data_IF_923049294709
#
_entry.id   IF_923049294709
#
_cell.length_a   1.000
_cell.length_b   1.000
_cell.length_c   1.000
_cell.angle_alpha   90.00
_cell.angle_beta   90.00
_cell.angle_gamma   90.00
#
_symmetry.space_group_name_H-M   'P 1'
#
loop_
_entity.id
_entity.type
_entity.pdbx_description
1 polymer ?
#
# COMPACT_ATOMS: atom_id res chain seq x y z
N UNK A 1 -24.48 -5.74 -14.03
CA UNK A 1 -24.53 -4.55 -14.06
C UNK A 1 -25.78 -4.02 -12.71
N UNK A 2 -25.23 -4.28 -11.60
CA UNK A 2 -26.23 -3.49 -11.10
C UNK A 2 -25.49 -3.29 -9.65
N UNK A 3 -24.08 -3.73 -9.36
CA UNK A 3 -23.21 -3.42 -8.79
C UNK A 3 -22.29 -1.81 -8.81
N UNK A 4 -22.35 -1.52 -10.45
CA UNK A 4 -21.71 0.05 -10.18
C UNK A 4 -22.77 1.05 -10.42
N UNK A 5 -24.54 0.56 -9.94
CA UNK A 5 -25.22 1.38 -9.99
C UNK A 5 -25.45 2.39 -8.07
N UNK A 6 -24.97 1.18 -7.33
CA UNK A 6 -24.98 1.44 -5.73
C UNK A 6 -23.46 2.45 -5.53
N UNK A 7 -22.56 2.79 -5.88
CA UNK A 7 -21.50 3.79 -5.95
C UNK A 7 -21.91 5.26 -5.92
N UNK A 8 -23.43 5.29 -6.74
CA UNK A 8 -23.79 6.59 -7.23
C UNK A 8 -25.25 6.93 -6.88
N UNK A 9 -25.38 6.34 -5.80
CA UNK A 9 -27.04 6.74 -4.88
C UNK A 9 -26.52 8.01 -3.91
N UNK A 10 -26.67 9.10 -4.10
CA UNK A 10 -26.36 10.26 -2.80
C UNK A 10 -26.99 10.14 -1.53
N UNK A 11 -27.42 9.49 -1.35
CA UNK A 11 -27.80 8.98 0.14
C UNK A 11 -26.67 9.34 1.40
N UNK A 12 -27.25 10.02 2.22
CA UNK A 12 -26.37 10.40 3.73
C UNK A 12 -26.14 9.07 4.12
N UNK A 13 -25.87 7.91 3.62
CA UNK A 13 -25.04 6.70 3.82
C UNK A 13 -23.39 7.18 3.88
N UNK A 14 -22.92 6.65 5.67
CA UNK A 14 -21.06 6.47 5.35
C UNK A 14 -20.96 6.01 4.47
N UNK A 15 -19.51 6.19 3.55
CA UNK A 15 -19.23 5.86 2.46
C UNK A 15 -18.86 4.43 3.02
N UNK A 16 -19.27 3.49 1.74
CA UNK A 16 -19.16 1.56 2.15
C UNK A 16 -17.65 1.17 2.45
N UNK A 17 -16.48 2.49 2.32
CA UNK A 17 -15.07 1.94 3.58
C UNK A 17 -14.98 2.74 4.28
N UNK A 18 -15.97 3.30 4.53
CA UNK A 18 -15.70 4.24 6.13
C UNK A 18 -15.38 3.29 7.39
N UNK A 19 -14.43 1.69 7.37
CA UNK A 19 -13.95 1.04 8.17
C UNK A 19 -14.30 1.62 9.78
N UNK A 20 -15.24 0.91 10.27
CA UNK A 20 -15.05 0.83 11.43
C UNK A 20 -13.76 0.41 12.29
N UNK A 21 -13.65 -0.10 13.91
CA UNK A 21 -12.97 -0.29 13.84
C UNK A 21 -11.72 -1.40 13.64
N UNK A 22 -10.55 -1.78 13.49
CA UNK A 22 -9.90 -2.70 13.47
C UNK A 22 -10.24 -3.98 14.17
N UNK A 23 -10.66 -4.82 14.23
CA UNK A 23 -10.20 -6.16 15.39
C UNK A 23 -9.17 -6.40 15.34
N UNK A 24 -8.39 -6.71 16.42
CA UNK A 24 -7.28 -6.69 17.25
C UNK A 24 -7.13 -8.54 16.76
N UNK A 25 -8.01 -9.10 15.91
CA UNK A 25 -8.51 -10.48 15.77
C UNK A 25 -7.38 -11.53 15.09
N UNK A 26 -6.64 -10.94 14.14
CA UNK A 26 -5.90 -11.64 13.43
C UNK A 26 -4.45 -12.28 14.58
N UNK A 27 -4.50 -13.22 14.58
CA UNK A 27 -3.61 -14.63 15.56
C UNK A 27 -3.08 -13.85 16.61
N UNK A 28 -2.25 -14.39 17.20
CA UNK A 28 -2.05 -14.27 18.75
C UNK A 28 -1.30 -12.85 18.37
N UNK A 29 -0.78 -12.53 19.71
CA UNK A 29 -0.03 -11.28 19.88
C UNK A 29 1.30 -12.00 20.23
N UNK A 30 2.07 -11.12 19.70
CA UNK A 30 3.66 -11.50 19.79
C UNK A 30 4.70 -11.21 21.26
N UNK A 31 4.77 -11.76 21.50
CA UNK A 31 5.80 -11.83 22.67
C UNK A 31 6.87 -10.47 22.60
N UNK A 32 6.45 -9.61 23.42
CA UNK A 32 7.32 -8.07 23.67
C UNK A 32 8.93 -8.29 23.68
N UNK A 33 9.47 -9.80 23.95
CA UNK A 33 10.59 -9.46 24.51
C UNK A 33 11.60 -10.56 22.75
N UNK A 34 10.48 -10.98 22.30
CA UNK A 34 11.34 -10.78 20.65
C UNK A 34 10.83 -10.04 19.39
N UNK A 35 10.39 -8.58 20.03
CA UNK A 35 9.94 -7.66 18.99
C UNK A 35 11.05 -7.20 19.05
N UNK A 36 11.60 -6.22 17.73
CA UNK A 36 12.85 -5.20 17.88
C UNK A 36 12.22 -4.32 18.07
N UNK A 37 13.10 -3.14 18.27
CA UNK A 37 12.93 -1.52 18.52
C UNK A 37 12.01 -1.41 17.50
N UNK A 38 11.17 -0.51 17.77
CA UNK A 38 10.07 0.08 16.65
C UNK A 38 11.07 1.08 15.98
N UNK A 39 10.92 1.66 14.26
CA UNK A 39 11.45 2.69 14.13
C UNK A 39 10.17 3.39 13.21
N UNK A 40 10.40 4.84 13.03
CA UNK A 40 9.79 5.92 13.09
C UNK A 40 10.12 6.02 11.15
N UNK A 41 9.20 6.25 10.57
CA UNK A 41 9.74 6.91 8.90
C UNK A 41 8.84 8.57 9.24
N UNK A 42 9.73 9.71 8.53
CA UNK A 42 9.27 10.86 8.67
C UNK A 42 8.74 10.63 7.17
N UNK A 43 7.06 11.24 6.79
CA UNK A 43 6.32 11.47 5.57
C UNK A 43 6.35 12.83 5.22
N UNK A 44 6.74 13.13 4.13
CA UNK A 44 5.41 14.50 3.26
C UNK A 44 4.55 13.87 2.83
N UNK A 45 3.45 14.23 3.31
CA UNK A 45 2.46 14.68 2.30
C UNK A 45 1.76 15.42 1.42
N UNK A 46 1.82 15.51 0.63
CA UNK A 46 0.69 15.97 -0.40
C UNK A 46 0.01 15.60 -0.74
N UNK A 47 -1.16 16.41 -1.14
CA UNK A 47 -2.73 16.55 -1.64
C UNK A 47 -2.76 17.28 -2.45
N UNK A 48 -3.05 16.59 -4.07
CA UNK A 48 -3.13 17.92 -4.64
C UNK A 48 -5.33 17.94 -4.74
N UNK A 49 -5.68 19.05 -4.44
CA UNK A 49 -6.64 19.60 -4.08
C UNK A 49 -7.26 20.51 -4.64
N UNK A 50 -7.36 20.66 -6.61
CA UNK A 50 -7.18 21.66 -6.69
C UNK A 50 -8.97 22.61 -6.76
N UNK A 51 -9.23 23.64 -6.38
CA UNK A 51 -10.78 24.70 -6.65
C UNK A 51 -10.87 24.47 -7.91
N UNK A 52 -12.04 24.59 -7.73
CA UNK A 52 -13.21 24.11 -9.03
C UNK A 52 -14.15 25.83 -8.88
N UNK A 53 -13.41 26.74 -9.54
CA UNK A 53 -14.07 27.86 -9.89
C UNK A 53 -15.87 27.75 -10.23
N UNK A 54 -15.69 26.51 -11.62
CA UNK A 54 -17.47 26.38 -12.33
C UNK A 54 -18.15 26.16 -11.35
N UNK A 55 -18.03 25.68 -10.21
CA UNK A 55 -18.77 24.54 -9.54
C UNK A 55 -18.96 25.05 -7.87
N UNK A 56 -18.95 26.88 -7.88
CA UNK A 56 -19.31 27.73 -6.43
C UNK A 56 -17.35 27.72 -5.90
N UNK A 57 -16.75 27.53 -6.26
CA UNK A 57 -15.25 27.56 -5.77
C UNK A 57 -14.91 26.29 -4.79
N UNK A 58 -15.50 25.70 -4.97
CA UNK A 58 -15.39 24.25 -3.69
C UNK A 58 -14.21 23.61 -4.57
N UNK A 59 -13.13 23.25 -3.68
CA UNK A 59 -12.49 21.91 -3.70
C UNK A 59 -12.81 20.56 -4.67
N UNK A 60 -12.30 20.21 -5.70
CA UNK A 60 -12.62 18.47 -5.84
C UNK A 60 -12.93 18.09 -5.25
N UNK A 61 -12.21 17.72 -4.14
CA UNK A 61 -12.49 16.96 -2.79
C UNK A 61 -13.94 16.88 -2.41
N UNK A 62 -14.26 18.32 -2.01
CA UNK A 62 -15.72 18.90 -1.45
C UNK A 62 -16.68 18.77 -2.31
N UNK A 63 -16.48 18.89 -3.79
CA UNK A 63 -17.42 18.80 -4.68
C UNK A 63 -17.77 17.11 -5.36
N UNK A 64 -16.48 16.34 -5.13
CA UNK A 64 -17.41 15.41 -5.24
C UNK A 64 -17.53 14.44 -3.70
N UNK A 65 -17.31 14.95 -2.76
CA UNK A 65 -17.66 14.12 -1.35
C UNK A 65 -16.81 12.78 -1.21
N UNK A 66 -15.39 13.59 -1.91
CA UNK A 66 -14.41 12.03 -1.64
C UNK A 66 -13.84 11.93 -0.12
N UNK A 67 -13.03 11.26 0.43
CA UNK A 67 -12.79 11.34 1.85
C UNK A 67 -11.55 12.22 2.09
N UNK A 68 -10.98 12.49 3.39
CA UNK A 68 -10.37 13.53 3.77
C UNK A 68 -8.74 12.66 3.73
N UNK A 69 -7.51 13.48 2.78
CA UNK A 69 -7.01 12.70 2.61
C UNK A 69 -5.77 12.83 4.34
N UNK A 70 -6.18 13.24 5.18
CA UNK A 70 -5.73 13.44 6.34
C UNK A 70 -6.03 12.36 7.63
N UNK A 71 -7.40 11.95 6.96
CA UNK A 71 -8.40 11.41 7.97
C UNK A 71 -7.58 9.98 7.49
N UNK A 72 -7.23 9.79 5.75
CA UNK A 72 -7.00 8.44 5.46
C UNK A 72 -5.78 8.33 6.04
N UNK A 73 -4.66 9.29 5.85
CA UNK A 73 -3.14 9.52 6.14
C UNK A 73 -2.91 9.11 7.76
N UNK A 74 -3.91 9.46 8.28
CA UNK A 74 -4.02 8.86 9.88
C UNK A 74 -4.71 7.24 9.92
N UNK A 75 -5.25 6.83 9.46
CA UNK A 75 -5.88 5.71 9.60
C UNK A 75 -4.97 4.80 8.91
N UNK A 76 -4.20 4.91 8.17
CA UNK A 76 -3.41 4.03 7.20
C UNK A 76 -2.13 3.65 8.39
N UNK A 77 -2.01 5.04 8.43
CA UNK A 77 -0.37 4.53 9.44
C UNK A 77 -0.61 3.79 10.92
N UNK A 78 -1.98 4.03 11.29
CA UNK A 78 -2.36 3.15 12.43
C UNK A 78 -2.22 1.60 11.80
N UNK A 79 -3.21 1.31 11.18
CA UNK A 79 -3.27 0.35 10.60
C UNK A 79 -1.89 -0.39 9.97
N UNK A 80 -0.69 0.28 9.72
CA UNK A 80 0.27 -0.33 9.45
C UNK A 80 1.13 -0.79 10.51
N UNK A 81 1.13 0.08 11.69
CA UNK A 81 1.49 -0.11 12.80
C UNK A 81 1.09 -1.25 13.70
N UNK A 82 -0.22 -1.04 13.53
CA UNK A 82 -1.15 -2.13 14.19
C UNK A 82 -0.34 -4.14 13.43
N UNK A 83 -0.78 -3.86 12.20
CA UNK A 83 -0.11 -5.01 11.31
C UNK A 83 1.43 -5.44 11.47
N UNK A 84 2.21 -4.58 12.17
CA UNK A 84 3.49 -4.92 12.22
C UNK A 84 4.05 -4.71 13.62
N UNK A 85 3.15 -5.27 14.62
CA UNK A 85 3.02 -5.40 15.92
C UNK A 85 3.54 -4.14 16.82
N UNK A 86 3.46 -3.30 16.00
CA UNK A 86 3.95 -1.50 16.67
C UNK A 86 5.41 -1.29 16.25
N UNK A 87 6.24 -2.06 15.23
CA UNK A 87 7.09 -1.61 14.60
C UNK A 87 7.29 -0.60 13.52
N UNK A 88 6.37 -0.54 12.83
CA UNK A 88 6.30 0.35 11.68
C UNK A 88 5.50 1.93 12.87
N UNK A 89 6.04 2.82 12.64
CA UNK A 89 5.42 4.34 13.13
C UNK A 89 5.80 5.30 11.52
N UNK A 90 4.87 6.07 11.65
CA UNK A 90 4.54 7.19 10.13
C UNK A 90 4.67 8.32 11.39
N UNK A 91 5.61 9.77 11.08
CA UNK A 91 5.32 10.72 11.27
C UNK A 91 5.71 11.70 9.93
N UNK A 92 3.99 12.30 9.71
CA UNK A 92 4.00 13.29 9.18
C UNK A 92 4.37 14.42 9.12
N UNK A 93 5.68 14.56 8.62
CA UNK A 93 6.47 15.94 9.17
C UNK A 93 5.90 17.18 9.10
N UNK A 94 5.19 16.95 7.69
CA UNK A 94 4.19 18.45 6.82
C UNK A 94 3.64 17.53 5.85
N UNK A 95 2.50 18.10 5.87
CA UNK A 95 1.14 17.82 4.53
C UNK A 95 0.82 19.10 3.86
N UNK A 96 1.43 19.15 2.94
CA UNK A 96 0.79 19.98 1.98
C UNK A 96 0.05 19.88 1.33
N UNK A 97 -1.35 21.19 1.33
CA UNK A 97 -2.25 20.91 -0.04
C UNK A 97 -2.17 22.17 -1.07
N UNK A 98 -2.35 21.59 -2.40
CA UNK A 98 -1.86 22.05 -3.04
C UNK A 98 -2.89 22.44 -3.92
N UNK A 99 -3.08 23.87 -4.40
CA UNK A 99 -4.69 24.17 -5.50
C UNK A 99 -4.38 24.07 -6.84
N UNK A 100 -3.54 22.84 -7.55
CA UNK A 100 -3.48 22.46 -8.56
C UNK A 100 -3.60 21.00 -9.03
N UNK A 101 -4.00 20.97 -10.15
CA UNK A 101 -4.06 19.77 -11.08
C UNK A 101 -2.19 19.53 -11.34
N UNK A 102 -1.94 18.07 -11.08
CA UNK A 102 -0.44 17.68 -11.20
C UNK A 102 0.05 17.94 -13.02
N UNK A 103 1.09 17.94 -12.98
CA UNK A 103 1.41 17.95 -14.66
C UNK A 103 1.19 16.22 -15.09
N UNK A 104 0.91 16.29 -16.22
CA UNK A 104 1.24 14.67 -16.97
C UNK A 104 2.70 14.40 -17.47
N UNK A 105 3.29 13.66 -18.11
CA UNK A 105 4.59 13.05 -18.29
C UNK A 105 4.65 13.91 -19.79
N UNK A 106 3.45 13.65 -20.30
CA UNK A 106 3.17 14.57 -21.85
C UNK A 106 3.14 15.94 -21.94
N UNK A 107 3.11 16.78 -20.91
CA UNK A 107 2.69 18.31 -20.24
C UNK A 107 1.70 18.35 -20.35
N UNK A 108 0.54 17.19 -20.61
CA UNK A 108 -0.81 17.73 -20.20
C UNK A 108 -1.10 18.24 -18.69
N UNK A 109 -1.83 19.29 -18.56
CA UNK A 109 -2.31 19.53 -17.34
C UNK A 109 -3.74 19.89 -17.37
N UNK A 110 -4.62 18.85 -16.40
CA UNK A 110 -6.00 19.22 -16.21
C UNK A 110 -6.22 21.34 -15.75
N UNK A 111 -7.18 22.00 -16.14
CA UNK A 111 -7.77 22.68 -15.32
C UNK A 111 -9.51 22.12 -14.71
N UNK A 112 -10.02 23.19 -13.98
CA UNK A 112 -11.53 22.88 -13.43
C UNK A 112 -12.12 22.62 -14.53
N UNK A 113 -12.42 22.95 -15.59
CA UNK A 113 -12.81 22.37 -16.78
C UNK A 113 -13.05 21.62 -17.34
N UNK A 114 -11.97 21.62 -18.29
CA UNK A 114 -11.55 20.27 -18.62
C UNK A 114 -11.27 19.08 -17.41
N UNK A 115 -11.27 19.16 -16.49
CA UNK A 115 -11.16 17.90 -15.31
C UNK A 115 -12.86 17.52 -15.11
N UNK A 116 -13.90 18.91 -14.65
CA UNK A 116 -15.13 18.21 -14.87
C UNK A 116 -16.01 17.60 -16.08
N UNK A 117 -15.61 17.89 -17.12
CA UNK A 117 -16.33 17.76 -18.35
C UNK A 117 -15.36 16.31 -19.12
N UNK A 118 -14.11 15.81 -18.67
CA UNK A 118 -13.84 14.64 -18.39
C UNK A 118 -14.44 13.62 -17.33
N UNK A 119 -15.01 14.04 -16.09
CA UNK A 119 -15.85 13.03 -15.20
C UNK A 119 -16.64 13.12 -15.57
N UNK A 120 -17.66 13.88 -16.55
CA UNK A 120 -18.84 14.28 -16.79
C UNK A 120 -18.83 13.41 -17.94
N UNK A 121 -18.19 13.01 -19.41
CA UNK A 121 -17.96 12.22 -20.26
C UNK A 121 -17.64 10.63 -19.55
N UNK A 122 -16.68 10.70 -18.84
CA UNK A 122 -15.99 9.35 -18.24
C UNK A 122 -15.27 9.27 -19.75
N UNK A 123 -14.10 10.24 -20.07
CA UNK A 123 -13.24 10.20 -20.86
C UNK A 123 -12.22 11.18 -20.28
N UNK A 124 -10.41 11.20 -19.94
CA UNK A 124 -9.64 11.35 -19.00
C UNK A 124 -8.96 11.29 -20.09
N UNK A 125 -7.70 11.92 -20.12
CA UNK A 125 -6.17 11.81 -20.71
C UNK A 125 -5.58 10.98 -20.94
N UNK A 126 -5.21 10.59 -22.12
CA UNK A 126 -4.21 9.37 -22.16
C UNK A 126 -2.70 9.80 -22.80
N UNK A 127 -2.02 10.03 -22.28
CA UNK A 127 -1.33 8.68 -21.14
C UNK A 127 -1.45 9.48 -19.80
N UNK A 128 -2.16 8.81 -19.02
CA UNK A 128 -2.72 9.54 -17.43
C UNK A 128 -1.17 9.38 -16.53
N UNK A 129 0.10 9.12 -16.75
CA UNK A 129 1.09 9.09 -16.00
C UNK A 129 1.31 10.66 -15.46
N UNK A 130 1.72 11.30 -14.45
CA UNK A 130 2.49 11.92 -14.14
C UNK A 130 3.85 12.38 -14.13
N UNK A 131 4.15 13.23 -14.29
CA UNK A 131 5.71 13.95 -14.17
C UNK A 131 6.44 14.04 -13.31
N UNK A 132 6.74 12.69 -12.62
CA UNK A 132 7.51 12.43 -11.17
C UNK A 132 8.43 12.94 -11.29
N UNK A 133 9.16 13.58 -11.66
CA UNK A 133 10.22 14.23 -12.38
C UNK A 133 9.92 15.94 -11.82
N UNK A 134 8.58 16.15 -12.32
CA UNK A 134 8.17 17.76 -12.18
C UNK A 134 8.24 17.66 -10.43
N UNK A 135 7.38 16.91 -10.14
CA UNK A 135 6.84 16.60 -8.27
C UNK A 135 8.29 16.86 -7.42
N UNK A 136 9.32 15.92 -7.94
CA UNK A 136 10.39 16.12 -7.14
C UNK A 136 11.47 17.04 -7.29
N UNK A 137 11.07 18.15 -8.24
CA UNK A 137 12.08 19.27 -8.10
C UNK A 137 10.88 20.47 -7.30
N UNK A 138 9.82 19.89 -7.80
CA UNK A 138 8.52 21.11 -7.25
C UNK A 138 8.75 21.31 -5.13
N UNK A 139 8.42 19.86 -4.97
CA UNK A 139 8.71 19.70 -3.21
C UNK A 139 10.19 19.47 -2.73
N UNK A 140 10.91 19.65 -3.43
CA UNK A 140 12.50 19.53 -3.14
C UNK A 140 13.00 18.35 -2.20
N UNK A 141 12.01 17.12 -3.24
CA UNK A 141 11.96 15.64 -2.03
C UNK A 141 13.57 15.29 -2.33
N UNK A 142 14.38 15.59 -3.01
CA UNK A 142 15.54 14.71 -2.91
C UNK A 142 16.49 15.63 -1.95
N UNK A 143 16.46 17.00 -1.94
CA UNK A 143 17.05 17.76 -0.81
C UNK A 143 16.39 17.64 0.59
N UNK A 144 15.15 17.23 0.63
CA UNK A 144 14.50 17.11 2.04
C UNK A 144 14.91 15.39 2.53
N UNK A 145 15.17 14.47 1.45
CA UNK A 145 15.95 13.02 1.53
C UNK A 145 16.98 13.16 2.00
N UNK A 146 18.60 14.19 1.65
CA UNK A 146 19.75 14.60 1.86
C UNK A 146 19.85 15.07 2.97
N UNK A 147 19.23 15.69 3.43
CA UNK A 147 19.09 17.14 4.88
C UNK A 147 18.51 15.37 5.65
N UNK A 148 18.05 14.62 5.74
CA UNK A 148 17.11 14.10 6.72
C UNK A 148 15.82 14.55 6.91
N UNK A 149 15.57 15.45 6.48
CA UNK A 149 14.10 15.79 7.05
C UNK A 149 12.84 14.69 6.87
N UNK A 150 13.13 13.97 5.66
CA UNK A 150 12.03 13.12 5.25
C UNK A 150 12.45 11.44 4.57
N UNK A 151 12.00 10.62 4.79
CA UNK A 151 12.22 9.28 4.94
C UNK A 151 11.17 8.57 3.30
N UNK A 152 10.17 9.33 3.15
CA UNK A 152 9.32 8.54 2.20
C UNK A 152 8.00 9.83 1.78
N UNK A 153 7.35 9.66 0.93
CA UNK A 153 6.43 10.74 0.74
C UNK A 153 4.98 10.19 0.30
N UNK A 154 4.15 10.65 0.74
CA UNK A 154 2.99 9.73 0.21
C UNK A 154 1.97 11.14 -0.48
N UNK A 155 1.56 10.93 -2.16
CA UNK A 155 0.82 11.56 -2.65
C UNK A 155 -0.28 11.70 -2.56
N UNK A 156 -1.49 12.29 -2.36
CA UNK A 156 -2.93 12.17 -2.60
C UNK A 156 -3.69 12.81 -3.58
N UNK A 157 -4.28 12.03 -4.40
CA UNK A 157 -5.03 12.67 -5.81
C UNK A 157 -6.13 12.47 -5.67
N UNK A 158 -7.08 12.73 -7.00
CA UNK A 158 -8.13 12.78 -7.50
C UNK A 158 -7.75 11.40 -8.46
N UNK A 159 -9.11 11.26 -8.76
CA UNK A 159 -8.94 9.75 -9.61
C UNK A 159 -8.41 10.23 -11.16
N UNK A 160 -7.33 9.99 -11.52
CA UNK A 160 -7.12 10.55 -12.94
C UNK A 160 -6.09 11.04 -12.57
N UNK A 161 -5.31 11.38 -11.28
CA UNK A 161 -3.98 12.16 -11.25
C UNK A 161 -2.94 11.91 -11.44
N UNK A 162 -2.63 10.17 -11.97
CA UNK A 162 -1.56 9.49 -12.76
C UNK A 162 -0.58 9.57 -11.96
N UNK A 163 -0.99 8.99 -10.46
CA UNK A 163 -0.28 8.43 -9.67
C UNK A 163 0.21 6.99 -9.74
N UNK A 164 1.73 6.04 -9.70
CA UNK A 164 1.71 4.44 -9.42
C UNK A 164 1.38 4.37 -7.74
N UNK A 165 0.98 3.87 -7.21
CA UNK A 165 0.63 3.17 -5.98
C UNK A 165 2.30 2.99 -5.59
N UNK A 166 3.27 2.57 -6.06
CA UNK A 166 4.58 3.05 -5.53
C UNK A 166 5.27 3.14 -6.85
N UNK A 167 6.37 3.99 -6.03
CA UNK A 167 7.94 3.89 -7.10
C UNK A 167 9.09 4.08 -6.23
N UNK A 168 10.26 4.23 -6.93
CA UNK A 168 10.81 4.26 -5.84
C UNK A 168 12.31 5.25 -6.61
N UNK A 169 12.86 5.79 -5.88
CA UNK A 169 13.75 7.02 -6.22
C UNK A 169 15.35 6.83 -5.32
N UNK A 170 16.20 7.23 -5.92
CA UNK A 170 17.29 7.63 -5.23
C UNK A 170 18.27 6.75 -6.32
N UNK A 171 19.80 6.13 -5.81
CA UNK A 171 20.41 5.55 -5.92
C UNK A 171 20.65 3.71 -6.29
N UNK A 172 20.30 3.33 -7.30
CA UNK A 172 20.67 2.12 -7.74
C UNK A 172 19.10 1.76 -6.81
N UNK A 173 17.82 2.90 -7.33
CA UNK A 173 16.76 2.13 -7.52
C UNK A 173 16.35 1.05 -8.39
N UNK A 174 15.13 0.44 -7.62
CA UNK A 174 14.68 -1.04 -8.81
C UNK A 174 13.30 -0.98 -8.92
N UNK A 175 12.78 -1.75 -9.19
CA UNK A 175 11.07 -2.05 -9.31
C UNK A 175 10.43 -2.24 -8.22
N UNK A 176 8.94 -1.09 -7.97
CA UNK A 176 8.76 -0.99 -6.42
C UNK A 176 7.40 -0.56 -6.81
N UNK A 177 6.48 -1.49 -7.65
CA UNK A 177 4.97 -1.36 -8.54
C UNK A 177 5.15 -0.44 -9.52
N UNK A 178 6.42 -0.17 -10.13
CA UNK A 178 6.40 0.82 -11.18
C UNK A 178 7.97 0.70 -11.34
N UNK A 179 8.39 1.07 -12.81
CA UNK A 179 9.64 1.47 -13.21
C UNK A 179 10.63 2.41 -12.19
N UNK A 180 11.97 1.74 -11.82
CA UNK A 180 12.40 2.73 -10.67
C UNK A 180 12.64 3.89 -11.14
N UNK A 181 12.49 5.29 -10.64
CA UNK A 181 12.40 6.48 -11.10
C UNK A 181 13.93 7.11 -11.58
N UNK A 182 14.15 7.19 -13.11
CA UNK A 182 15.44 8.00 -13.66
C UNK A 182 15.06 8.81 -13.54
N UNK A 183 16.78 9.97 -13.06
CA UNK A 183 17.00 10.53 -12.95
C UNK A 183 17.25 11.19 -11.18
N UNK A 184 17.38 10.54 -10.83
CA UNK A 184 16.93 10.56 -9.18
C UNK A 184 17.96 9.82 -8.35
N UNK A 185 19.10 9.31 -9.07
CA UNK A 185 19.99 9.00 -8.46
C UNK A 185 21.40 9.94 -7.55
N UNK A 186 20.92 11.23 -7.50
CA UNK A 186 21.63 12.26 -6.76
C UNK A 186 21.38 12.26 -5.71
N UNK A 187 20.51 11.45 -5.02
CA UNK A 187 20.12 11.55 -4.07
C UNK A 187 20.71 10.43 -2.75
N UNK A 188 21.32 11.14 -1.34
CA UNK A 188 21.81 10.12 -0.46
C UNK A 188 21.62 9.10 -0.28
N UNK A 189 20.48 8.21 -0.48
CA UNK A 189 19.59 7.11 -0.55
C UNK A 189 18.66 6.81 -1.47
N UNK A 190 17.78 5.57 -1.46
CA UNK A 190 16.36 5.17 -1.96
C UNK A 190 15.64 5.85 -0.87
N UNK A 191 14.22 5.88 -1.65
CA UNK A 191 12.99 6.68 -0.71
C UNK A 191 12.02 6.06 -1.79
N UNK A 192 11.02 5.75 -0.91
CA UNK A 192 9.83 5.45 -2.01
C UNK A 192 8.54 6.89 -2.13
N UNK A 193 7.86 6.77 -3.19
CA UNK A 193 6.69 7.40 -3.21
C UNK A 193 5.33 6.92 -3.57
N UNK A 194 4.64 6.95 -2.18
CA UNK A 194 3.25 6.44 -2.83
C UNK A 194 2.70 7.34 -3.11
N UNK A 195 1.62 6.55 -4.17
CA UNK A 195 0.55 7.39 -4.29
C UNK A 195 -0.97 7.02 -4.25
N UNK A 196 -1.55 7.73 -3.45
CA UNK A 196 -3.15 7.29 -2.70
C UNK A 196 -4.01 8.35 -3.62
N UNK A 197 -5.13 7.94 -3.69
CA UNK A 197 -6.28 8.08 -4.35
C UNK A 197 -7.17 8.49 -3.21
N UNK A 198 -7.65 9.86 -3.12
CA UNK A 198 -8.76 9.96 -2.20
C UNK A 198 -10.60 9.64 -2.66
N UNK A 199 -10.55 9.37 -3.77
CA UNK A 199 -11.83 8.45 -4.05
C UNK A 199 -12.11 7.29 -3.52
N UNK A 200 -10.56 6.71 -2.99
CA UNK A 200 -10.85 5.15 -2.40
C UNK A 200 -10.48 5.10 -1.07
N UNK A 201 -10.48 4.58 -0.27
CA UNK A 201 -10.03 3.76 1.27
C UNK A 201 -8.76 3.29 1.71
N UNK A 202 -8.94 3.47 2.78
CA UNK A 202 -7.10 2.78 3.48
C UNK A 202 -7.31 1.09 2.62
N UNK A 203 -8.31 0.37 2.80
CA UNK A 203 -7.87 -1.08 2.15
C UNK A 203 -7.59 -0.35 0.99
N UNK A 204 -7.35 0.26 0.19
CA UNK A 204 -6.50 0.15 -1.35
C UNK A 204 -5.17 0.85 -1.05
N UNK A 205 -5.19 1.88 0.16
CA UNK A 205 -3.63 2.40 0.42
C UNK A 205 -2.49 0.94 1.15
N UNK A 206 -3.73 0.16 1.35
CA UNK A 206 -2.91 -0.85 1.91
C UNK A 206 -2.84 -1.86 1.28
N UNK A 207 -3.14 -1.59 -0.15
CA UNK A 207 -2.99 -2.76 -1.15
C UNK A 207 -1.85 -2.21 -2.20
N UNK A 208 -1.41 -0.80 -2.19
CA UNK A 208 -0.44 -0.20 -2.32
C UNK A 208 1.04 -0.56 -1.75
N UNK A 209 0.86 -0.40 -0.13
CA UNK A 209 1.61 -1.30 0.79
C UNK A 209 2.32 -2.43 0.24
N UNK A 210 1.22 -3.54 -0.18
CA UNK A 210 1.34 -4.76 -0.29
C UNK A 210 1.83 -5.19 -1.53
N UNK A 211 1.93 -4.41 -2.77
CA UNK A 211 2.57 -4.35 -4.20
C UNK A 211 4.13 -3.78 -3.87
N UNK A 212 4.24 -2.55 -3.09
CA UNK A 212 6.10 -2.68 -2.44
C UNK A 212 6.58 -3.39 -1.58
N UNK A 213 5.56 -3.99 -0.90
CA UNK A 213 5.89 -5.14 -0.01
C UNK A 213 6.71 -6.37 -0.68
N UNK A 214 5.62 -6.68 -2.05
CA UNK A 214 5.97 -7.76 -2.55
C UNK A 214 6.98 -7.86 -3.40
N UNK A 215 6.96 -6.22 -4.21
CA UNK A 215 8.43 -5.75 -5.27
C UNK A 215 9.87 -6.06 -4.44
N UNK A 216 9.75 -5.17 -2.89
CA UNK A 216 10.88 -5.23 -2.04
C UNK A 216 11.23 -6.79 -1.49
N UNK A 217 10.05 -7.27 -1.23
CA UNK A 217 10.57 -9.04 -0.59
C UNK A 217 10.70 -10.10 -1.68
N UNK A 218 10.50 -9.44 -2.88
CA UNK A 218 11.32 -10.39 -4.13
C UNK A 218 12.62 -10.27 -4.76
N UNK A 219 13.11 -9.05 -4.37
CA UNK A 219 14.64 -8.56 -3.99
C UNK A 219 15.62 -8.77 -3.24
N UNK A 220 14.66 -8.98 -2.16
CA UNK A 220 15.85 -9.37 -0.92
C UNK A 220 15.87 -11.16 -1.28
N UNK A 221 14.76 -11.94 -1.25
CA UNK A 221 15.13 -13.05 -1.79
C UNK A 221 15.65 -13.34 -3.08
N UNK A 222 16.08 -12.65 -3.95
CA UNK A 222 16.04 -13.16 -5.63
C UNK A 222 17.51 -13.79 -5.58
N UNK A 223 18.31 -14.17 -5.02
CA UNK A 223 19.55 -14.73 -4.81
C UNK A 223 19.03 -16.28 -4.25
N UNK A 224 18.13 -16.10 -3.52
CA UNK A 224 17.64 -17.63 -2.55
C UNK A 224 16.92 -18.66 -3.49
N UNK A 225 17.62 -19.85 -3.61
CA UNK A 225 17.28 -20.73 -4.42
C UNK A 225 16.06 -21.40 -3.89
N UNK A 226 14.89 -21.73 -4.80
CA UNK A 226 13.30 -21.70 -4.76
C UNK A 226 13.22 -22.88 -3.69
N UNK A 227 13.68 -23.96 -3.30
CA UNK A 227 14.24 -24.77 -2.03
C UNK A 227 13.97 -24.44 -0.65
N UNK A 228 14.87 -22.90 -0.61
CA UNK A 228 15.15 -22.24 0.70
C UNK A 228 14.41 -20.62 0.29
N UNK A 229 13.31 -20.34 -0.41
CA UNK A 229 13.21 -19.22 -0.67
C UNK A 229 11.84 -18.94 0.13
N UNK A 230 11.78 -18.26 1.37
CA UNK A 230 10.39 -18.44 2.60
C UNK A 230 9.76 -17.11 1.83
N UNK A 231 10.00 -16.24 1.10
CA UNK A 231 9.47 -15.68 0.57
C UNK A 231 7.96 -16.49 -0.60
N UNK A 232 8.82 -17.10 -1.72
CA UNK A 232 7.78 -17.69 -2.49
C UNK A 232 7.25 -18.76 -1.33
N UNK A 233 7.15 -19.56 -0.44
CA UNK A 233 6.74 -20.27 0.07
C UNK A 233 5.57 -19.33 0.87
N UNK A 234 5.72 -18.24 1.25
CA UNK A 234 4.55 -17.24 2.48
C UNK A 234 3.47 -17.17 0.95
N UNK A 235 4.04 -17.00 0.03
CA UNK A 235 3.05 -16.17 -1.37
C UNK A 235 2.28 -17.33 -1.72
N UNK A 236 2.39 -18.49 -1.41
CA UNK A 236 1.41 -19.94 -2.05
C UNK A 236 -0.28 -19.64 -1.33
N UNK A 237 -0.51 -19.99 -2.88
CA UNK A 237 -2.56 -19.74 -2.68
C UNK A 237 -2.36 -21.66 -3.53
N UNK A 238 -3.65 -22.06 -2.95
CA UNK A 238 -4.04 -23.52 -3.61
C UNK A 238 -4.48 -23.62 -5.30
N UNK A 239 -4.83 -22.36 -6.21
CA UNK A 239 -4.52 -22.40 -7.24
C UNK A 239 -3.48 -22.77 -7.96
N UNK A 240 -2.56 -22.31 -7.21
CA UNK A 240 -1.09 -22.56 -7.94
C UNK A 240 0.16 -23.15 -7.27
N UNK A 241 -1.04 -23.81 -5.95
CA UNK A 241 0.08 -24.91 -5.10
C UNK A 241 -1.06 -25.38 -4.55
N UNK A 242 -1.44 -26.59 -4.77
CA UNK A 242 -2.72 -27.41 -4.65
C UNK A 242 -1.99 -28.11 -3.34
N UNK A 243 -2.91 -28.01 -2.53
CA UNK A 243 -2.27 -28.92 -0.74
C UNK A 243 -1.53 -27.86 -0.45
N UNK A 244 -0.80 -27.32 -0.56
CA UNK A 244 0.43 -26.44 -0.15
C UNK A 244 0.03 -24.94 0.02
N UNK A 245 -0.98 -24.40 0.58
CA UNK A 245 -1.25 -22.96 0.59
C UNK A 245 -1.05 -22.34 1.56
N UNK A 246 -0.75 -21.16 2.01
CA UNK A 246 0.16 -20.46 2.78
C UNK A 246 -0.38 -19.10 2.89
N UNK A 247 0.23 -18.01 2.82
CA UNK A 247 -0.88 -16.92 3.20
C UNK A 247 -1.36 -16.30 2.22
N UNK A 248 -1.04 -16.81 0.52
CA UNK A 248 -0.85 -16.15 -0.26
C UNK A 248 -0.76 -14.73 -0.74
N UNK A 249 -0.97 -13.93 -1.80
CA UNK A 249 -0.78 -12.37 -1.79
C UNK A 249 -1.65 -11.01 -1.94
N UNK A 250 -1.25 -10.22 -2.05
CA UNK A 250 -2.06 -9.19 -2.19
C UNK A 250 -3.11 -9.18 -2.91
N UNK A 251 -2.77 -9.91 -3.94
CA UNK A 251 -4.37 -10.09 -4.91
C UNK A 251 -5.10 -11.59 -4.23
N UNK A 252 -4.75 -12.66 -3.84
CA UNK A 252 -5.37 -13.51 -4.07
C UNK A 252 -4.84 -14.49 -2.58
N UNK A 253 -6.33 -14.76 -1.27
CA UNK A 253 -6.02 -15.31 0.00
C UNK A 253 -5.96 -16.88 -0.51
N UNK A 254 -6.00 -17.31 0.08
CA UNK A 254 -5.32 -19.04 0.13
C UNK A 254 -6.37 -20.02 -0.78
N UNK A 255 -7.67 -19.00 -0.60
CA UNK A 255 -8.81 -19.97 -1.30
C UNK A 255 -9.28 -19.66 -2.61
N UNK A 256 -8.33 -18.38 -3.00
CA UNK A 256 -8.93 -17.25 -4.03
C UNK A 256 -8.50 -18.33 -5.07
N UNK A 257 -9.39 -18.06 -6.36
CA UNK A 257 -9.67 -19.05 -7.84
C UNK A 257 -9.43 -17.59 -9.00
N UNK A 258 -9.62 -16.55 -8.71
CA UNK A 258 -9.07 -15.19 -9.69
C UNK A 258 -8.85 -13.97 -8.73
N UNK A 259 -8.85 -13.00 -9.33
CA UNK A 259 -8.19 -12.04 -8.95
C UNK A 259 -9.46 -11.57 -7.62
N UNK A 260 -8.17 -11.08 -6.94
CA UNK A 260 -9.52 -9.87 -5.82
C UNK A 260 -10.68 -10.91 -5.39
N UNK A 261 -10.67 -12.42 -5.21
CA UNK A 261 -11.55 -13.37 -5.08
C UNK A 261 -11.47 -13.59 -3.52
N UNK A 262 -11.43 -12.75 -2.56
CA UNK A 262 -11.25 -12.33 -0.88
C UNK A 262 -12.66 -12.96 -0.13
N UNK A 263 -13.34 -12.84 -1.24
CA UNK A 263 -14.68 -13.05 -0.24
C UNK A 263 -15.49 -14.86 -0.73
N UNK A 264 -14.38 -15.70 -1.01
CA UNK A 264 -14.69 -17.09 -1.15
C UNK A 264 -15.20 -18.07 -0.20
N UNK A 265 -16.23 -18.26 0.06
CA UNK A 265 -16.46 -19.40 1.26
C UNK A 265 -15.88 -20.63 1.10
N UNK A 266 -15.34 -21.00 -0.07
CA UNK A 266 -14.69 -22.69 0.14
C UNK A 266 -13.71 -22.58 0.86
N UNK A 267 -13.73 -23.60 1.67
CA UNK A 267 -13.17 -24.37 2.37
C UNK A 267 -11.93 -24.66 1.84
N UNK A 268 -10.23 -24.56 2.20
CA UNK A 268 -8.93 -24.45 1.52
C UNK A 268 -8.12 -25.36 3.22
N UNK A 269 -7.24 -26.38 2.86
CA UNK A 269 -6.20 -26.66 3.48
C UNK A 269 -4.82 -25.44 3.49
N UNK A 270 -4.62 -24.56 4.73
CA UNK A 270 -3.71 -23.84 4.55
C UNK A 270 -2.84 -24.02 5.80
N UNK A 271 -1.54 -23.46 5.66
CA UNK A 271 -0.43 -23.55 6.98
C UNK A 271 -0.32 -22.11 7.36
N UNK A 272 -1.05 -20.97 6.86
CA UNK A 272 -0.88 -19.68 7.38
C UNK A 272 -0.59 -19.55 8.74
N UNK A 273 -1.25 -20.11 9.42
CA UNK A 273 -0.94 -20.11 11.12
C UNK A 273 0.83 -20.52 11.61
N UNK A 274 1.92 -21.31 10.48
CA UNK A 274 2.66 -21.45 10.76
C UNK A 274 3.74 -19.97 10.92
N UNK A 275 3.17 -19.15 10.12
CA UNK A 275 4.27 -17.80 9.83
C UNK A 275 3.80 -17.13 11.09
N UNK A 276 3.48 -17.15 12.29
CA UNK A 276 3.38 -16.87 13.42
C UNK A 276 4.39 -17.31 14.06
N UNK A 277 4.88 -18.21 14.32
CA UNK A 277 5.86 -18.76 15.11
C UNK A 277 7.54 -18.42 14.29
N UNK A 278 7.50 -18.00 13.04
CA UNK A 278 8.72 -17.81 12.70
C UNK A 278 9.64 -17.03 13.39
N UNK A 279 10.75 -17.50 13.95
CA UNK A 279 11.68 -18.34 12.45
C UNK A 279 11.26 -19.90 12.26
N UNK A 280 10.26 -20.06 13.47
CA UNK A 280 10.73 -21.52 13.83
C UNK A 280 9.57 -22.09 13.15
N UNK A 281 9.24 -22.09 12.13
CA UNK A 281 8.64 -22.46 11.06
C UNK A 281 8.48 -24.25 11.32
N UNK A 282 7.24 -24.98 11.93
CA UNK A 282 7.01 -26.61 12.10
C UNK A 282 6.38 -27.00 10.88
N UNK A 283 5.90 -26.56 9.62
CA UNK A 283 5.37 -27.04 8.67
C UNK A 283 3.88 -28.01 9.45
N UNK A 284 3.33 -27.85 10.46
CA UNK A 284 2.34 -28.36 11.00
C UNK A 284 1.21 -28.02 11.47
N UNK A 285 0.86 -26.74 11.15
CA UNK A 285 -0.05 -26.01 11.11
C UNK A 285 -1.27 -25.80 10.72
N UNK A 286 -1.56 -26.95 9.90
CA UNK A 286 -2.55 -26.96 8.51
C UNK A 286 -3.68 -26.75 9.00
N UNK A 287 -4.99 -26.57 8.87
CA UNK A 287 -6.10 -26.29 9.05
C UNK A 287 -7.37 -25.91 7.75
N UNK A 288 -8.39 -26.15 8.06
CA UNK A 288 -9.16 -25.96 7.07
C UNK A 288 -9.67 -24.12 7.18
N UNK A 289 -9.66 -23.36 6.40
CA UNK A 289 -9.71 -21.89 6.46
C UNK A 289 -10.74 -21.80 5.05
N UNK A 290 -11.28 -20.41 5.35
CA UNK A 290 -11.87 -20.04 4.15
C UNK A 290 -12.02 -18.45 4.82
N UNK A 291 -12.91 -17.40 4.30
CA UNK A 291 -13.00 -16.23 3.68
C UNK A 291 -13.41 -15.56 5.05
N UNK A 292 -13.62 -16.22 6.28
CA UNK A 292 -14.09 -15.93 7.39
C UNK A 292 -12.99 -15.57 8.31
N UNK A 293 -11.65 -16.23 8.05
CA UNK A 293 -10.44 -15.63 8.21
C UNK A 293 -9.52 -14.37 8.23
N UNK A 294 -10.36 -13.72 6.67
CA UNK A 294 -9.82 -12.41 6.69
C UNK A 294 -10.62 -10.97 6.30
N UNK A 295 -11.70 -11.43 6.67
CA UNK A 295 -12.90 -10.70 6.88
C UNK A 295 -13.90 -10.93 5.82
N UNK A 296 -14.45 -12.16 5.39
CA UNK A 296 -15.15 -12.19 4.59
C UNK A 296 -15.24 -11.24 2.83
N UNK A 297 -14.13 -11.18 2.26
CA UNK A 297 -14.24 -10.21 1.54
C UNK A 297 -13.62 -8.65 1.68
N UNK A 298 -13.61 -8.00 2.65
CA UNK A 298 -13.69 -6.91 2.76
C UNK A 298 -11.89 -6.60 2.92
N UNK A 299 -11.73 -5.47 1.93
CA UNK A 299 -10.31 -5.51 1.32
C UNK A 299 -9.23 -5.12 2.33
N UNK A 300 -9.59 -4.14 3.48
CA UNK A 300 -8.87 -3.61 4.59
C UNK A 300 -8.60 -5.06 5.56
N UNK A 301 -9.42 -5.22 5.78
CA UNK A 301 -9.50 -6.87 6.29
C UNK A 301 -8.39 -8.08 6.00
N UNK A 302 -8.69 -8.13 4.79
CA UNK A 302 -7.97 -8.97 3.87
C UNK A 302 -6.55 -8.83 3.96
N UNK A 303 -6.25 -7.09 3.41
CA UNK A 303 -5.17 -6.90 3.85
C UNK A 303 -4.19 -6.32 4.63
N UNK A 304 -5.02 -6.31 6.05
CA UNK A 304 -4.44 -6.46 7.50
C UNK A 304 -3.89 -7.94 7.81
N UNK A 305 -4.98 -8.43 7.41
CA UNK A 305 -4.58 -10.22 7.73
C UNK A 305 -3.06 -10.62 7.36
N UNK A 306 -3.05 -10.39 6.11
CA UNK A 306 -1.93 -10.70 5.53
C UNK A 306 -0.42 -10.36 5.77
N UNK A 307 -0.73 -8.70 5.94
CA UNK A 307 -0.02 -8.22 6.20
C UNK A 307 1.16 -8.73 7.76
N UNK A 308 0.28 -8.61 8.60
CA UNK A 308 0.29 -9.31 9.96
C UNK A 308 0.64 -11.16 10.14
N UNK A 309 0.75 -11.65 9.05
CA UNK A 309 1.75 -13.10 9.01
C UNK A 309 2.79 -12.63 8.33
N UNK A 310 3.41 -11.42 8.41
CA UNK A 310 4.64 -10.49 7.47
C UNK A 310 5.89 -11.33 9.41
N UNK A 311 6.58 -12.06 8.66
CA UNK A 311 7.72 -11.59 9.77
C UNK A 311 7.91 -10.77 10.41
N UNK A 312 8.56 -10.47 11.61
CA UNK A 312 8.36 -9.25 12.92
C UNK A 312 9.43 -9.01 13.84
N UNK A 313 9.79 -10.74 13.89
CA UNK A 313 10.98 -10.63 15.13
C UNK A 313 12.42 -10.29 14.83
N UNK A 314 13.24 -10.47 15.82
CA UNK A 314 14.49 -9.94 16.12
C UNK A 314 14.90 -11.21 15.58
N UNK A 315 16.42 -11.08 14.98
CA UNK A 315 17.25 -11.67 14.16
C UNK A 315 17.61 -12.00 13.05
N UNK A 316 18.08 -13.27 12.65
CA UNK A 316 18.14 -13.74 11.21
C UNK A 316 18.85 -14.86 10.69
N UNK A 317 18.76 -15.13 9.31
CA UNK A 317 19.31 -16.11 8.75
C UNK A 317 19.96 -15.93 7.50
N UNK A 318 21.29 -16.41 7.08
CA UNK A 318 21.96 -16.27 5.86
C UNK A 318 21.89 -14.84 5.39
N UNK A 319 22.11 -13.96 6.29
CA UNK A 319 22.07 -12.61 5.95
C UNK A 319 20.82 -12.04 5.68
N UNK A 320 19.50 -12.91 5.87
CA UNK A 320 18.26 -12.43 6.10
C UNK A 320 17.65 -12.19 7.32
N UNK A 321 17.42 -10.77 7.01
CA UNK A 321 16.54 -10.19 8.78
C UNK A 321 14.81 -11.02 8.74
N UNK A 322 14.78 -11.13 10.10
CA UNK A 322 13.63 -11.95 10.68
C UNK A 322 12.69 -11.25 10.90
N UNK A 323 12.86 -9.88 10.48
CA UNK A 323 11.82 -8.86 10.73
C UNK A 323 11.72 -8.16 8.92
N UNK A 324 10.61 -8.87 8.64
CA UNK A 324 10.30 -8.22 7.09
C UNK A 324 10.58 -6.96 6.94
N UNK A 325 9.53 -6.54 7.97
CA UNK A 325 9.00 -5.00 7.82
C UNK A 325 10.16 -4.19 7.74
N UNK A 326 11.53 -4.27 8.28
CA UNK A 326 12.40 -3.96 8.06
C UNK A 326 13.25 -3.15 6.50
N UNK A 327 12.56 -4.32 5.60
CA UNK A 327 12.97 -4.10 4.24
C UNK A 327 12.17 -3.39 3.55
N UNK A 328 10.87 -3.92 4.16
CA UNK A 328 9.52 -3.29 3.24
C UNK A 328 9.58 -1.17 3.78
N UNK A 329 9.98 -1.00 4.86
CA UNK A 329 10.07 0.25 5.26
C UNK A 329 11.35 1.27 4.94
N UNK A 330 12.83 0.43 4.82
CA UNK A 330 13.52 1.21 4.52
C UNK A 330 14.42 0.16 3.11
N UNK A 331 14.17 0.65 1.93
CA UNK A 331 14.10 0.10 0.75
C UNK A 331 15.87 0.31 0.61
N UNK A 332 17.11 0.92 1.79
CA UNK A 332 18.20 0.59 1.39
C UNK A 332 19.14 -0.46 2.29
N UNK A 333 17.91 -1.26 3.05
CA UNK A 333 18.21 -2.60 3.68
C UNK A 333 18.39 -3.95 2.42
N UNK A 334 17.69 -3.39 1.38
CA UNK A 334 17.82 -4.38 0.49
C UNK A 334 19.32 -4.40 -0.40
#
# INVERSE_FOLDING_TARGET
>A
MDWLRRLFDPGDTPHPLAGGPVPSQFGPEADPAALPEPVTRRVLAITHNPTLPPVGGRTVREHFRWNDPRELAAQYAQDVREASYGYADYSIIEHLEVDAFPVKADGFRYDAASYLEAWRRRQFHQPDGVDYLALVREFRMIERVNDGDIDEVWLFGHPYGGYYESIMAGPGAFWCNAPALQGTGHAARRFVIMGFNFERGVGEMLEDLGHRAESIMQRVWADVPANANLWQRFLRYDQTHPGQAECGNVHFAPNSVRDYDWGNPRMVASNCDDWYDFPNLTGARWRQVNCAEWGNGDIRLHHLWWLRHLPHVAGQMDGIKFNWWKYILDPNRV
#
